data_IF_467406036568
#
_entry.id   IF_467406036568
#
_cell.length_a   1.000
_cell.length_b   1.000
_cell.length_c   1.000
_cell.angle_alpha   90.00
_cell.angle_beta   90.00
_cell.angle_gamma   90.00
#
_symmetry.space_group_name_H-M   'P 1'
#
loop_
_entity.id
_entity.type
_entity.pdbx_description
1 polymer ?
#
# COMPACT_ATOMS: atom_id res chain seq x y z
N UNK A 1 -31.70 28.32 -14.91
CA UNK A 1 -31.96 27.03 -13.77
C UNK A 1 -30.86 25.90 -14.41
N UNK A 2 -30.86 25.33 -15.73
CA UNK A 2 -30.21 24.27 -15.72
C UNK A 2 -28.88 23.81 -15.49
N UNK A 3 -27.53 24.48 -15.58
CA UNK A 3 -26.36 24.70 -15.45
C UNK A 3 -25.92 24.73 -13.62
N UNK A 4 -26.88 25.06 -13.43
CA UNK A 4 -26.51 25.17 -11.66
C UNK A 4 -26.61 23.17 -11.07
N UNK A 5 -27.79 22.53 -11.32
CA UNK A 5 -27.91 21.25 -11.11
C UNK A 5 -26.65 20.36 -11.89
N UNK A 6 -26.35 20.70 -12.59
CA UNK A 6 -24.69 20.27 -13.58
C UNK A 6 -23.75 20.14 -12.87
N UNK A 7 -23.73 21.08 -12.48
CA UNK A 7 -22.36 21.51 -11.58
C UNK A 7 -21.93 20.38 -10.19
N UNK A 8 -23.35 20.46 -9.57
CA UNK A 8 -23.49 19.42 -8.14
C UNK A 8 -23.40 18.33 -8.70
N UNK A 9 -24.15 17.81 -9.98
CA UNK A 9 -24.41 16.46 -10.33
C UNK A 9 -22.62 16.08 -11.18
N UNK A 10 -21.94 17.08 -11.50
CA UNK A 10 -20.67 16.81 -11.63
C UNK A 10 -19.48 17.06 -10.57
N UNK A 11 -19.65 17.32 -9.74
CA UNK A 11 -18.88 17.46 -8.01
C UNK A 11 -19.21 16.09 -7.34
N UNK A 12 -20.14 15.50 -7.59
CA UNK A 12 -20.46 14.29 -7.28
C UNK A 12 -20.50 13.00 -8.08
N UNK A 13 -20.12 13.26 -8.80
CA UNK A 13 -20.27 12.21 -10.00
C UNK A 13 -18.38 12.30 -10.12
N UNK A 14 -17.69 13.94 -10.20
CA UNK A 14 -15.92 13.92 -9.97
C UNK A 14 -15.56 12.91 -8.21
N UNK A 15 -16.26 13.03 -7.58
CA UNK A 15 -15.99 12.09 -6.09
C UNK A 15 -16.38 11.10 -6.10
N UNK A 16 -17.37 10.69 -6.90
CA UNK A 16 -17.61 9.15 -7.56
C UNK A 16 -16.79 8.36 -8.60
N UNK A 17 -16.13 9.22 -9.19
CA UNK A 17 -15.27 8.32 -10.30
C UNK A 17 -13.91 8.89 -9.98
N UNK A 18 -14.03 9.17 -8.86
CA UNK A 18 -12.12 9.20 -7.95
C UNK A 18 -11.52 7.80 -8.36
N UNK A 19 -11.41 6.83 -8.86
CA UNK A 19 -10.76 5.88 -8.96
C UNK A 19 -9.72 6.63 -9.04
N UNK A 20 -8.71 6.44 -8.34
CA UNK A 20 -7.15 6.78 -8.50
C UNK A 20 -6.76 5.94 -10.07
N UNK A 21 -5.88 6.37 -10.67
CA UNK A 21 -5.21 5.61 -11.93
C UNK A 21 -4.46 4.58 -11.66
N UNK A 22 -4.68 3.42 -12.26
CA UNK A 22 -4.00 2.57 -11.98
C UNK A 22 -2.22 2.62 -12.63
N UNK A 23 -1.76 3.20 -11.42
CA UNK A 23 0.00 3.51 -11.85
C UNK A 23 0.70 2.20 -12.16
N UNK A 24 0.80 1.70 -13.33
CA UNK A 24 1.34 1.42 -14.09
C UNK A 24 2.75 1.82 -14.46
N UNK A 25 3.41 2.75 -13.51
CA UNK A 25 5.15 3.29 -13.74
C UNK A 25 5.58 1.66 -14.91
N UNK A 26 5.69 1.83 -15.23
CA UNK A 26 6.90 0.54 -15.93
C UNK A 26 8.01 1.82 -15.59
N UNK A 27 8.87 0.88 -14.87
CA UNK A 27 10.31 1.57 -14.41
C UNK A 27 10.94 1.15 -15.56
N UNK A 28 11.41 2.09 -16.64
CA UNK A 28 12.75 1.61 -17.48
C UNK A 28 13.69 1.54 -16.76
N UNK A 29 14.47 0.29 -16.62
CA UNK A 29 15.72 0.61 -15.86
C UNK A 29 16.46 0.89 -16.66
N UNK A 30 17.54 1.86 -16.81
CA UNK A 30 18.58 1.97 -17.79
C UNK A 30 19.52 1.35 -17.74
N UNK A 31 20.44 1.01 -18.89
CA UNK A 31 21.54 -0.23 -19.10
C UNK A 31 22.78 0.63 -18.06
N UNK A 32 23.41 0.34 -17.49
CA UNK A 32 24.46 1.05 -16.87
C UNK A 32 25.72 1.36 -18.08
N UNK A 33 26.35 2.10 -18.34
CA UNK A 33 27.73 2.95 -18.08
C UNK A 33 28.07 3.66 -16.90
N UNK A 34 29.42 2.89 -16.14
CA UNK A 34 29.97 3.00 -15.17
C UNK A 34 30.80 4.20 -15.66
N UNK A 35 30.44 5.82 -14.53
CA UNK A 35 31.14 6.52 -14.19
C UNK A 35 31.34 6.38 -12.46
N UNK A 36 32.42 6.23 -11.84
CA UNK A 36 32.50 5.93 -10.45
C UNK A 36 32.13 7.69 -9.53
N UNK A 37 31.41 7.21 -8.75
CA UNK A 37 30.93 8.25 -7.27
C UNK A 37 30.39 7.21 -6.84
N UNK A 38 31.14 6.97 -5.25
CA UNK A 38 30.77 5.93 -3.86
C UNK A 38 29.24 5.88 -4.30
N UNK A 39 28.46 4.73 -4.72
CA UNK A 39 27.24 4.83 -4.58
C UNK A 39 26.58 5.62 -3.13
N UNK A 40 25.60 5.92 -2.99
CA UNK A 40 24.66 6.22 -1.69
C UNK A 40 24.35 4.56 -1.43
N UNK A 41 24.14 4.20 0.06
CA UNK A 41 23.92 2.90 0.36
C UNK A 41 22.44 2.82 0.14
N UNK A 42 21.69 1.07 -0.51
CA UNK A 42 21.05 0.94 -1.23
C UNK A 42 19.69 1.14 -0.20
N UNK A 43 19.94 1.50 1.23
CA UNK A 43 18.95 2.34 2.16
C UNK A 43 18.39 3.73 1.64
N UNK A 44 19.43 4.77 1.48
CA UNK A 44 19.31 6.00 1.30
C UNK A 44 18.56 6.00 0.07
N UNK A 45 18.83 4.76 -0.92
CA UNK A 45 18.00 5.31 -1.78
C UNK A 45 16.80 4.57 -1.94
N UNK A 46 16.49 3.41 -1.28
CA UNK A 46 15.12 3.00 -0.59
C UNK A 46 14.61 4.20 0.10
N UNK A 47 15.24 4.96 0.87
CA UNK A 47 13.89 6.29 2.03
C UNK A 47 13.82 7.24 0.78
N UNK A 48 15.24 7.51 -0.42
CA UNK A 48 14.84 8.63 -1.24
C UNK A 48 13.34 8.26 -2.16
N UNK A 49 13.33 7.17 -2.77
CA UNK A 49 12.45 6.84 -3.05
C UNK A 49 10.83 6.60 -2.72
N UNK A 50 11.00 6.28 -1.63
CA UNK A 50 9.58 6.46 -0.84
C UNK A 50 9.20 7.82 -0.77
N UNK A 51 10.49 8.46 -0.23
CA UNK A 51 9.94 10.24 -0.05
C UNK A 51 9.64 11.14 -1.15
N UNK A 52 9.85 10.58 -2.01
CA UNK A 52 9.48 11.02 -3.48
C UNK A 52 7.92 10.41 -3.94
N UNK A 53 7.68 9.20 -3.61
CA UNK A 53 6.44 8.36 -3.84
C UNK A 53 5.20 9.14 -2.82
N UNK A 54 5.56 9.38 -1.43
CA UNK A 54 4.92 9.64 -0.69
C UNK A 54 4.61 11.54 -1.08
N UNK A 55 5.90 11.91 -1.61
CA UNK A 55 4.99 13.36 -1.66
C UNK A 55 4.26 13.40 -3.16
N UNK A 56 4.71 12.79 -4.24
CA UNK A 56 3.83 12.82 -5.53
C UNK A 56 2.34 12.71 -5.41
N UNK A 57 2.70 11.56 -4.62
CA UNK A 57 1.45 10.64 -4.29
C UNK A 57 0.02 11.13 -3.61
N UNK A 58 0.54 11.72 -2.49
CA UNK A 58 0.01 12.16 -0.96
C UNK A 58 -0.31 13.50 -0.61
N UNK A 59 1.26 14.38 -0.80
CA UNK A 59 1.30 15.59 -0.66
C UNK A 59 0.39 16.72 -1.38
N UNK A 60 1.24 16.37 -2.83
CA UNK A 60 0.74 17.39 -4.31
C UNK A 60 -1.18 16.97 -4.22
N UNK A 61 -2.07 15.70 -4.40
CA UNK A 61 -2.69 15.90 -4.60
C UNK A 61 -4.08 16.67 -2.93
N UNK A 62 -3.07 16.16 -1.98
CA UNK A 62 -3.86 17.27 -0.59
C UNK A 62 -3.97 18.53 -0.73
N UNK A 63 -3.01 19.24 -1.36
CA UNK A 63 -2.39 20.84 -1.46
C UNK A 63 -3.01 21.17 -2.63
N UNK A 64 -3.69 20.78 -3.40
CA UNK A 64 -3.91 20.97 -5.10
C UNK A 64 -5.85 21.04 -4.42
N UNK A 65 -6.59 19.63 -3.74
CA UNK A 65 -7.34 19.87 -3.01
C UNK A 65 -7.75 21.24 -1.91
N UNK A 66 -6.59 21.06 -1.09
CA UNK A 66 -6.88 22.97 -0.60
C UNK A 66 -6.79 24.08 -1.43
N UNK A 67 -6.45 24.19 -2.10
CA UNK A 67 -6.27 25.04 -3.68
C UNK A 67 -7.70 25.38 -4.06
N UNK A 68 -7.63 24.07 -4.37
CA UNK A 68 -9.18 24.24 -5.18
C UNK A 68 -10.64 24.78 -4.39
N UNK A 69 -10.63 24.09 -2.83
CA UNK A 69 -11.21 24.47 -1.85
C UNK A 69 -11.13 26.15 -1.25
N UNK A 70 -10.01 26.60 -1.25
CA UNK A 70 -9.98 27.96 -1.16
C UNK A 70 -10.71 28.91 -2.30
N UNK A 71 -10.49 28.21 -3.41
CA UNK A 71 -11.15 29.56 -4.91
C UNK A 71 -13.04 28.55 -4.79
N UNK A 72 -13.12 27.28 -3.98
CA UNK A 72 -14.47 27.05 -4.16
C UNK A 72 -15.25 27.86 -3.14
N UNK A 73 -14.97 27.78 -2.46
CA UNK A 73 -15.41 28.36 -1.08
C UNK A 73 -16.26 29.29 -0.93
N UNK A 74 -16.71 30.81 -1.28
CA UNK A 74 -17.42 31.39 -1.81
C UNK A 74 -18.71 31.25 -2.46
N UNK A 75 -18.34 30.37 -3.40
CA UNK A 75 -19.32 29.87 -3.95
C UNK A 75 -20.33 28.62 -3.25
N UNK A 76 -19.46 27.69 -2.44
CA UNK A 76 -19.83 26.63 -1.91
C UNK A 76 -20.81 27.68 -0.84
N UNK A 77 -20.54 28.68 0.00
CA UNK A 77 -21.28 29.38 0.85
C UNK A 77 -22.11 30.45 0.10
N UNK A 78 -22.24 30.72 -1.16
CA UNK A 78 -23.21 30.90 -1.99
C UNK A 78 -24.63 29.84 -1.74
N UNK A 79 -24.03 28.86 -2.11
CA UNK A 79 -24.86 27.83 -2.82
C UNK A 79 -26.02 27.36 -1.30
N UNK A 80 -25.05 27.46 -0.24
CA UNK A 80 -25.91 27.04 0.96
C UNK A 80 -26.91 27.92 1.51
N UNK A 81 -26.01 29.75 1.12
CA UNK A 81 -27.76 30.59 1.07
C UNK A 81 -28.69 30.64 0.32
N UNK A 82 -28.73 30.00 -1.09
CA UNK A 82 -29.08 30.04 -2.02
C UNK A 82 -30.55 28.44 -1.52
N UNK A 83 -29.87 27.59 -0.76
CA UNK A 83 -30.49 26.22 -0.68
C UNK A 83 -31.42 26.55 0.68
N UNK A 84 -30.55 27.47 1.64
CA UNK A 84 -31.55 27.63 2.69
C UNK A 84 -32.67 29.04 2.92
N UNK A 85 -33.31 28.71 3.51
CA UNK A 85 -34.48 30.48 4.20
C UNK A 85 -33.57 31.34 4.79
N UNK A 86 -34.37 32.38 4.39
CA UNK A 86 -33.35 33.84 5.73
C UNK A 86 -33.54 33.08 7.15
N UNK A 87 -34.40 33.06 7.22
CA UNK A 87 -34.82 32.22 8.60
C UNK A 87 -34.22 31.34 9.06
N UNK A 88 -34.35 30.07 8.37
CA UNK A 88 -33.50 29.29 8.61
C UNK A 88 -31.92 29.97 9.13
N UNK A 89 -31.31 30.40 7.75
CA UNK A 89 -30.03 31.23 8.18
C UNK A 89 -29.38 32.08 9.68
N UNK A 90 -30.60 32.67 9.84
CA UNK A 90 -30.69 33.25 11.11
C UNK A 90 -30.23 32.48 12.22
N UNK A 91 -31.87 31.39 12.46
CA UNK A 91 -31.39 30.17 13.51
C UNK A 91 -30.27 29.29 13.71
N UNK A 92 -29.28 29.28 12.22
CA UNK A 92 -28.07 29.00 12.19
C UNK A 92 -26.73 29.61 12.72
N UNK A 93 -27.12 31.12 12.65
CA UNK A 93 -26.24 31.84 12.67
C UNK A 93 -26.38 32.67 14.46
N UNK A 94 -27.66 32.35 14.88
CA UNK A 94 -27.69 32.57 16.63
C UNK A 94 -27.74 31.09 17.47
N UNK A 95 -27.67 29.79 16.72
CA UNK A 95 -27.25 28.63 17.39
C UNK A 95 -27.73 28.67 18.73
N UNK A 96 -28.34 29.47 19.39
CA UNK A 96 -28.89 29.58 20.78
C UNK A 96 -28.86 28.35 21.80
N UNK A 97 -29.28 27.03 21.17
CA UNK A 97 -29.09 26.29 21.87
C UNK A 97 -27.84 24.92 21.83
N UNK A 98 -26.85 25.97 21.02
CA UNK A 98 -25.19 25.14 20.35
C UNK A 98 -25.73 23.77 19.70
N UNK A 99 -26.92 23.80 19.16
CA UNK A 99 -27.10 21.80 18.73
C UNK A 99 -26.40 21.65 18.15
N UNK A 100 -26.19 22.93 16.54
CA UNK A 100 -25.61 22.34 15.57
C UNK A 100 -24.06 22.27 15.92
N UNK A 101 -23.36 23.23 16.47
CA UNK A 101 -21.91 23.05 17.61
C UNK A 101 -21.73 21.79 17.78
N UNK A 102 -22.83 21.56 18.82
CA UNK A 102 -22.61 19.81 19.20
C UNK A 102 -22.91 18.75 18.68
N UNK A 103 -23.84 18.57 17.48
CA UNK A 103 -23.50 17.84 16.97
C UNK A 103 -22.80 17.14 15.61
N UNK A 104 -22.06 18.70 15.36
CA UNK A 104 -20.64 18.52 14.33
C UNK A 104 -19.34 18.31 15.19
N UNK A 105 -19.53 18.54 16.65
CA UNK A 105 -18.67 18.05 17.73
C UNK A 105 -18.53 16.60 17.44
N UNK A 106 -20.12 15.93 17.89
CA UNK A 106 -19.55 14.95 17.93
C UNK A 106 -19.23 13.73 16.64
N UNK A 107 -19.68 14.45 15.46
CA UNK A 107 -19.22 13.84 14.10
C UNK A 107 -17.40 13.87 13.89
N UNK A 108 -17.29 14.98 14.53
CA UNK A 108 -15.47 15.69 14.39
C UNK A 108 -15.15 14.34 15.51
N UNK A 109 -15.67 13.89 16.56
CA UNK A 109 -14.93 12.94 17.37
C UNK A 109 -15.16 11.59 17.23
N UNK A 110 -16.10 11.19 16.48
CA UNK A 110 -16.08 10.23 15.72
C UNK A 110 -15.55 9.97 14.39
N UNK A 111 -15.16 10.68 13.67
CA UNK A 111 -14.39 10.85 12.38
C UNK A 111 -12.72 10.71 13.03
N UNK A 112 -12.26 11.21 14.22
CA UNK A 112 -11.40 11.57 14.79
C UNK A 112 -10.67 9.78 15.36
N UNK A 113 -12.07 9.27 16.31
CA UNK A 113 -11.48 8.10 16.29
C UNK A 113 -11.55 6.88 15.73
N UNK A 114 -12.43 7.16 14.94
CA UNK A 114 -12.62 6.19 13.49
C UNK A 114 -11.44 6.12 12.60
N UNK A 115 -10.95 6.99 11.93
CA UNK A 115 -9.90 7.40 11.39
C UNK A 115 -8.25 6.83 11.89
N UNK A 116 -8.41 7.12 13.69
CA UNK A 116 -7.25 6.96 14.64
C UNK A 116 -6.66 5.46 14.34
N UNK A 117 -8.13 5.09 15.13
CA UNK A 117 -8.06 3.05 15.02
C UNK A 117 -7.59 2.81 13.40
N UNK A 118 -8.44 3.03 12.26
CA UNK A 118 -8.41 2.58 10.96
C UNK A 118 -6.34 2.37 10.83
N UNK A 119 -6.26 4.10 10.92
CA UNK A 119 -4.62 4.41 11.16
C UNK A 119 -3.80 3.23 11.99
N UNK A 120 -3.93 3.09 12.98
CA UNK A 120 -3.39 2.09 13.82
C UNK A 120 -3.54 1.04 13.46
N UNK A 121 -4.40 0.04 13.25
CA UNK A 121 -4.58 -1.09 12.39
C UNK A 121 -4.16 -1.28 11.14
N UNK A 122 -4.29 -0.25 10.11
CA UNK A 122 -2.93 -0.33 8.64
C UNK A 122 -1.90 -0.60 9.29
N UNK A 123 -1.41 0.39 10.10
CA UNK A 123 -0.12 0.52 10.34
C UNK A 123 0.43 -0.83 10.70
N UNK A 124 -0.47 -1.25 12.32
CA UNK A 124 0.57 -2.61 12.57
C UNK A 124 0.28 -3.88 11.58
N UNK A 125 -0.82 -3.66 10.42
CA UNK A 125 -1.37 -4.94 9.50
C UNK A 125 0.39 -4.99 8.70
N UNK A 126 0.64 -3.55 8.13
CA UNK A 126 1.84 -3.35 7.30
C UNK A 126 3.12 -3.83 8.19
N UNK A 127 3.27 -3.47 8.98
CA UNK A 127 4.33 -4.02 9.87
C UNK A 127 4.34 -5.80 10.13
N UNK A 128 3.41 -6.33 10.17
CA UNK A 128 3.24 -8.02 10.26
C UNK A 128 3.21 -8.15 8.94
N UNK A 129 3.21 -7.89 8.00
CA UNK A 129 3.32 -8.26 6.33
C UNK A 129 4.75 -7.76 6.21
N UNK A 130 4.92 -6.75 6.88
CA UNK A 130 7.16 -6.41 6.82
C UNK A 130 7.59 -7.96 7.34
N UNK A 131 7.45 -7.91 8.80
CA UNK A 131 8.14 -9.03 9.31
C UNK A 131 7.39 -10.66 8.70
N UNK A 132 6.77 -11.17 8.47
CA UNK A 132 6.47 -12.54 8.15
C UNK A 132 6.93 -12.54 6.94
N UNK A 133 7.53 -11.11 5.74
CA UNK A 133 7.92 -11.42 4.54
C UNK A 133 9.28 -11.80 4.85
N UNK A 134 10.63 -10.75 5.65
CA UNK A 134 11.06 -10.98 6.38
C UNK A 134 12.05 -12.78 6.39
N UNK A 135 10.83 -13.16 7.40
CA UNK A 135 10.75 -14.22 8.14
C UNK A 135 10.58 -15.19 6.99
N UNK A 136 10.07 -14.99 5.88
CA UNK A 136 9.77 -15.92 4.67
C UNK A 136 10.74 -16.31 3.80
N UNK A 137 11.69 -15.03 3.76
CA UNK A 137 12.95 -14.93 2.92
C UNK A 137 14.15 -15.93 3.56
N UNK A 138 14.19 -15.09 4.63
CA UNK A 138 15.37 -15.92 5.64
C UNK A 138 15.01 -17.14 6.00
N UNK A 139 14.33 -17.75 5.70
CA UNK A 139 13.77 -19.39 5.68
C UNK A 139 14.20 -19.80 4.23
N UNK A 140 13.91 -19.46 3.17
CA UNK A 140 13.67 -19.62 1.61
C UNK A 140 15.25 -19.93 1.41
N UNK A 141 16.24 -18.79 2.15
CA UNK A 141 17.32 -18.62 2.35
C UNK A 141 18.51 -19.66 2.77
N UNK A 142 17.40 -20.18 4.10
CA UNK A 142 18.23 -21.26 5.17
C UNK A 142 17.89 -22.56 3.88
N UNK A 143 16.85 -22.47 3.44
CA UNK A 143 16.79 -23.68 2.51
C UNK A 143 17.69 -23.97 1.64
N UNK A 144 17.93 -22.49 0.88
CA UNK A 144 18.82 -23.50 -0.43
C UNK A 144 20.66 -23.58 0.55
N UNK A 145 20.78 -23.13 1.67
CA UNK A 145 21.91 -23.39 2.30
C UNK A 145 21.78 -25.20 2.39
N UNK A 146 20.64 -25.61 2.95
CA UNK A 146 20.61 -26.79 3.45
C UNK A 146 20.58 -27.60 2.24
N UNK A 147 19.96 -26.96 1.11
CA UNK A 147 19.68 -27.38 -0.12
C UNK A 147 21.13 -28.03 -0.45
N UNK A 148 22.11 -27.02 -0.83
CA UNK A 148 23.61 -27.58 -0.97
C UNK A 148 23.84 -28.06 0.26
N UNK A 149 23.79 -27.90 1.31
CA UNK A 149 24.84 -28.81 2.38
C UNK A 149 24.53 -30.50 1.96
N UNK A 150 23.34 -30.97 1.66
CA UNK A 150 23.06 -32.26 1.80
C UNK A 150 22.73 -32.96 0.03
N UNK A 151 22.90 -32.19 -0.96
CA UNK A 151 22.00 -32.79 -1.93
C UNK A 151 22.91 -32.20 -3.04
N UNK A 152 24.49 -31.02 -2.40
CA UNK A 152 25.36 -30.87 -3.64
C UNK A 152 26.14 -31.90 -3.73
N UNK A 153 26.75 -32.16 -5.26
CA UNK A 153 26.90 -33.80 -5.79
C UNK A 153 25.96 -34.70 -6.30
N UNK A 154 24.85 -34.73 -5.53
CA UNK A 154 23.75 -35.68 -5.94
C UNK A 154 22.67 -35.10 -7.54
N UNK A 155 22.61 -35.73 -8.29
CA UNK A 155 21.43 -34.99 -9.82
C UNK A 155 20.13 -34.63 -8.86
N UNK A 156 19.81 -34.92 -8.24
CA UNK A 156 18.84 -34.11 -7.36
C UNK A 156 18.70 -33.02 -7.42
N UNK A 157 19.83 -32.43 -7.42
CA UNK A 157 20.04 -30.89 -7.03
C UNK A 157 19.93 -30.29 -7.39
N UNK A 158 20.12 -30.15 -8.76
CA UNK A 158 19.54 -29.33 -9.93
C UNK A 158 18.28 -29.29 -9.81
N UNK A 159 17.50 -30.11 -9.83
CA UNK A 159 16.17 -30.18 -9.73
C UNK A 159 15.33 -29.47 -8.57
N UNK A 160 16.04 -29.48 -7.21
CA UNK A 160 15.65 -28.67 -6.02
C UNK A 160 16.00 -27.18 -6.22
N UNK A 161 17.12 -26.49 -7.17
CA UNK A 161 17.38 -25.53 -7.13
C UNK A 161 16.03 -25.03 -7.97
N UNK A 162 16.24 -25.77 -9.44
CA UNK A 162 14.33 -25.53 -9.93
C UNK A 162 12.98 -25.28 -9.41
N UNK A 163 13.04 -26.05 -8.61
CA UNK A 163 11.81 -25.77 -7.69
C UNK A 163 11.93 -24.66 -7.01
N UNK A 164 13.19 -24.47 -6.00
CA UNK A 164 13.09 -22.87 -5.36
C UNK A 164 12.80 -21.66 -6.05
N UNK A 165 13.41 -22.47 -7.41
CA UNK A 165 13.32 -20.77 -8.32
C UNK A 165 11.59 -20.84 -8.47
N UNK A 166 10.66 -21.72 -9.10
CA UNK A 166 9.81 -21.73 -9.08
C UNK A 166 8.93 -21.59 -7.70
N UNK A 167 9.22 -21.49 -6.44
CA UNK A 167 8.47 -20.78 -5.32
C UNK A 167 8.62 -19.55 -5.66
N UNK A 168 9.91 -18.42 -5.82
CA UNK A 168 10.33 -17.39 -5.70
C UNK A 168 9.54 -16.58 -6.84
N UNK A 169 9.25 -17.22 -8.09
CA UNK A 169 8.92 -16.70 -8.85
C UNK A 169 7.57 -17.05 -9.22
N UNK A 170 6.47 -18.60 -8.94
CA UNK A 170 5.15 -18.83 -8.82
C UNK A 170 4.40 -17.89 -7.39
N UNK A 171 4.95 -17.55 -5.97
CA UNK A 171 4.37 -17.52 -5.06
C UNK A 171 4.88 -16.37 -4.04
N UNK A 172 6.41 -15.67 -3.89
CA UNK A 172 6.75 -15.21 -3.23
C UNK A 172 6.71 -14.00 -3.69
N UNK A 173 6.85 -13.39 -5.33
CA UNK A 173 6.73 -12.36 -6.09
C UNK A 173 5.56 -12.55 -6.65
N UNK A 174 4.22 -13.58 -6.62
CA UNK A 174 3.22 -13.14 -6.82
C UNK A 174 2.45 -12.61 -6.29
N UNK A 175 2.28 -11.23 -5.82
CA UNK A 175 1.33 -10.54 -5.17
C UNK A 175 0.30 -9.81 -5.63
N UNK A 176 0.03 -10.08 -7.11
CA UNK A 176 -0.92 -9.80 -7.73
C UNK A 176 -2.44 -10.58 -7.79
N UNK A 177 -1.89 -11.52 -7.14
CA UNK A 177 -3.11 -12.78 -6.68
C UNK A 177 -3.47 -13.03 -5.18
N UNK A 178 -4.87 -12.71 -4.38
CA UNK A 178 -5.35 -12.41 -3.57
C UNK A 178 -4.48 -13.89 -3.21
N UNK A 179 -4.33 -13.59 -1.46
CA UNK A 179 -3.93 -14.75 -0.69
C UNK A 179 -4.31 -15.60 -0.35
N UNK A 180 -5.92 -16.20 -0.61
CA UNK A 180 -6.71 -17.13 -0.02
C UNK A 180 -6.60 -17.88 -1.72
N UNK A 181 -6.39 -17.48 -2.45
CA UNK A 181 -5.99 -18.22 -4.20
C UNK A 181 -4.62 -18.84 -4.12
N UNK A 182 -3.87 -18.26 -3.53
CA UNK A 182 -2.49 -18.78 -3.78
C UNK A 182 -2.49 -19.52 -2.46
N UNK A 183 -3.08 -19.39 -1.29
CA UNK A 183 -3.08 -20.42 -0.22
C UNK A 183 -4.08 -21.63 -0.74
N UNK A 184 -5.09 -21.63 -1.52
CA UNK A 184 -5.66 -23.07 -2.48
C UNK A 184 -5.20 -23.96 -3.42
N UNK A 185 -4.21 -23.63 -3.49
CA UNK A 185 -3.48 -24.23 -4.86
C UNK A 185 -3.20 -25.50 -4.04
N UNK A 186 -3.38 -26.35 -4.83
CA UNK A 186 -3.42 -27.93 -4.85
C UNK A 186 -2.24 -28.77 -3.93
N UNK A 187 -1.78 -29.69 -3.60
CA UNK A 187 -0.40 -29.89 -2.83
C UNK A 187 0.43 -30.41 -3.72
N UNK A 188 0.25 -30.75 -4.88
CA UNK A 188 0.75 -31.16 -6.36
C UNK A 188 1.69 -29.65 -7.31
N UNK A 189 0.28 -29.27 -7.14
CA UNK A 189 1.06 -28.11 -7.80
C UNK A 189 1.96 -26.80 -6.86
N UNK A 190 2.57 -27.22 -5.80
CA UNK A 190 2.89 -26.46 -4.73
C UNK A 190 4.75 -27.11 -5.12
N UNK A 191 5.35 -26.39 -5.37
CA UNK A 191 6.75 -26.32 -5.69
C UNK A 191 7.80 -26.65 -4.14
N UNK A 192 6.80 -26.15 -2.89
CA UNK A 192 6.99 -26.85 -1.92
C UNK A 192 7.29 -28.01 -1.13
N UNK A 193 6.20 -29.14 -2.05
CA UNK A 193 5.84 -30.08 -1.91
C UNK A 193 7.01 -31.13 -2.93
N UNK A 194 7.24 -30.55 -4.34
CA UNK A 194 8.12 -30.79 -5.29
C UNK A 194 9.94 -31.06 -4.81
N UNK A 195 9.77 -29.99 -3.59
CA UNK A 195 11.29 -30.15 -3.28
C UNK A 195 11.03 -31.84 -1.84
N UNK A 196 9.97 -31.62 -1.36
CA UNK A 196 10.05 -32.41 0.17
C UNK A 196 9.90 -34.09 -1.15
N UNK A 197 9.40 -33.91 -1.94
CA UNK A 197 9.29 -35.10 -2.53
C UNK A 197 11.07 -35.57 -3.59
N UNK A 198 11.93 -34.91 -4.12
CA UNK A 198 12.94 -34.84 -4.26
C UNK A 198 14.00 -35.54 -3.64
N UNK A 199 13.43 -34.75 -2.22
CA UNK A 199 14.28 -34.99 -1.12
C UNK A 199 14.19 -35.94 0.04
N UNK A 200 12.87 -37.16 -0.79
CA UNK A 200 12.18 -37.45 0.71
C UNK A 200 12.76 -39.11 0.89
N UNK A 201 14.15 -39.21 -0.12
CA UNK A 201 15.21 -40.94 -0.26
C UNK A 201 16.18 -40.45 -0.07
N UNK A 202 17.04 -40.74 1.30
CA UNK A 202 18.44 -41.14 1.70
C UNK A 202 18.81 -39.16 1.73
N UNK A 203 18.18 -38.67 2.10
CA UNK A 203 18.60 -36.90 2.41
C UNK A 203 18.27 -36.78 4.09
N UNK A 204 18.93 -36.13 4.90
CA UNK A 204 18.28 -35.41 6.21
C UNK A 204 17.32 -34.93 6.45
N UNK A 205 16.37 -35.15 7.59
CA UNK A 205 15.40 -34.84 7.75
C UNK A 205 15.27 -33.12 7.51
N UNK A 206 16.28 -32.39 8.09
CA UNK A 206 16.78 -31.28 7.82
C UNK A 206 16.14 -30.16 6.48
N UNK A 207 16.04 -30.91 5.48
CA UNK A 207 15.56 -29.98 4.10
C UNK A 207 13.75 -30.26 4.40
N UNK A 208 13.27 -31.33 5.33
CA UNK A 208 11.93 -31.54 5.63
C UNK A 208 11.29 -30.04 6.60
N UNK A 209 12.27 -30.05 7.75
CA UNK A 209 12.00 -29.06 8.82
C UNK A 209 12.18 -27.42 8.10
N UNK A 210 13.11 -27.70 7.02
CA UNK A 210 13.28 -26.27 6.54
C UNK A 210 12.18 -25.96 6.00
N UNK A 211 11.73 -27.34 5.18
CA UNK A 211 10.63 -26.63 3.89
C UNK A 211 9.08 -26.39 4.67
N UNK A 212 8.55 -26.85 5.47
CA UNK A 212 7.69 -26.87 6.84
C UNK A 212 7.76 -25.69 7.55
N UNK A 213 9.01 -25.30 7.55
CA UNK A 213 9.12 -23.70 8.25
C UNK A 213 8.69 -22.94 7.19
N UNK A 214 9.36 -22.98 5.68
CA UNK A 214 8.77 -22.41 4.90
C UNK A 214 7.65 -21.79 4.34
N UNK A 215 6.84 -23.27 4.59
CA UNK A 215 5.11 -22.99 4.82
C UNK A 215 4.87 -22.78 5.50
N UNK A 216 4.86 -22.45 6.81
CA UNK A 216 4.78 -21.65 8.22
C UNK A 216 4.99 -20.25 7.50
N UNK A 217 5.83 -19.85 7.67
CA UNK A 217 6.27 -18.30 7.36
C UNK A 217 5.09 -17.71 5.89
N UNK A 218 5.18 -18.45 4.99
CA UNK A 218 3.90 -18.29 3.93
C UNK A 218 2.94 -17.99 4.70
N UNK A 219 2.31 -18.96 5.36
CA UNK A 219 0.59 -18.69 6.09
C UNK A 219 0.85 -17.50 6.12
N UNK A 220 1.88 -17.12 7.46
CA UNK A 220 2.09 -15.94 7.93
C UNK A 220 1.65 -14.50 7.17
N UNK A 221 2.57 -14.79 6.40
CA UNK A 221 2.69 -13.58 5.13
C UNK A 221 1.22 -13.62 4.85
N UNK A 222 1.03 -14.94 3.75
CA UNK A 222 -0.34 -14.32 3.24
C UNK A 222 -1.57 -14.37 3.99
N UNK A 223 -1.50 -14.69 5.41
CA UNK A 223 -2.92 -14.29 6.93
C UNK A 223 -2.58 -12.72 6.86
N UNK A 224 -1.21 -12.18 7.20
CA UNK A 224 -0.93 -10.47 6.73
C UNK A 224 -1.56 -10.01 6.39
N UNK A 225 -1.16 -10.30 4.82
CA UNK A 225 -1.65 -9.56 3.18
C UNK A 225 -3.28 -9.59 3.23
N UNK A 226 -3.89 -10.70 4.30
CA UNK A 226 -5.39 -10.34 3.91
C UNK A 226 -6.21 -9.51 4.23
N UNK A 227 -7.52 -8.75 3.59
CA UNK A 227 -7.90 -7.51 3.83
C UNK A 227 -8.78 -7.74 4.71
N UNK A 228 -8.91 -7.17 6.01
CA UNK A 228 -9.63 -7.47 7.36
C UNK A 228 -10.34 -6.26 7.56
N UNK A 229 -10.27 -5.15 7.10
CA UNK A 229 -11.48 -4.02 7.01
C UNK A 229 -12.03 -4.47 5.97
N UNK A 230 -13.46 -4.46 6.22
CA UNK A 230 -14.72 -4.25 4.79
C UNK A 230 -14.22 -3.05 4.33
N UNK A 231 -14.28 -2.43 2.76
CA UNK A 231 -15.00 -1.54 2.16
C UNK A 231 -16.22 -0.93 2.72
N UNK A 232 -17.00 -1.09 3.51
CA UNK A 232 -17.64 -0.32 4.39
C UNK A 232 -17.27 0.98 5.30
N UNK A 233 -16.51 0.17 6.03
CA UNK A 233 -15.46 1.07 6.81
C UNK A 233 -14.75 2.14 6.11
N UNK A 234 -14.68 2.04 4.89
CA UNK A 234 -14.16 3.46 4.31
C UNK A 234 -14.76 4.16 3.74
N UNK A 235 -16.22 3.84 3.13
CA UNK A 235 -17.40 4.35 3.10
C UNK A 235 -17.87 4.99 4.07
N UNK A 236 -18.27 4.57 4.97
CA UNK A 236 -18.26 5.52 6.44
C UNK A 236 -17.34 6.80 6.77
N UNK A 237 -15.92 5.80 6.73
CA UNK A 237 -14.94 7.18 7.11
C UNK A 237 -15.24 8.50 6.08
N UNK A 238 -14.85 7.94 4.73
CA UNK A 238 -15.31 9.48 3.64
C UNK A 238 -16.42 9.95 3.71
N UNK A 239 -17.98 9.16 4.52
CA UNK A 239 -19.26 9.72 4.79
C UNK A 239 -18.96 10.93 5.80
N UNK A 240 -18.00 10.79 6.92
CA UNK A 240 -17.62 11.40 7.64
C UNK A 240 -16.95 12.47 7.62
N UNK A 241 -15.90 12.02 6.77
CA UNK A 241 -15.04 13.05 6.48
C UNK A 241 -15.90 14.45 5.14
N UNK A 242 -16.34 13.71 4.09
CA UNK A 242 -17.56 14.71 3.71
C UNK A 242 -18.26 15.94 4.70
N UNK A 243 -19.09 15.48 5.56
CA UNK A 243 -19.83 15.54 6.66
C UNK A 243 -19.74 17.21 7.24
N UNK A 244 -17.69 16.38 8.02
CA UNK A 244 -17.06 17.62 8.36
C UNK A 244 -16.35 18.46 7.39
N UNK A 245 -16.36 18.44 6.48
CA UNK A 245 -15.78 19.47 5.25
C UNK A 245 -17.14 20.30 4.85
N UNK A 246 -18.75 19.87 5.14
CA UNK A 246 -19.59 20.47 4.62
C UNK A 246 -20.21 21.35 5.97
N UNK A 247 -19.57 20.87 7.15
CA UNK A 247 -20.20 21.42 7.94
C UNK A 247 -19.32 22.95 8.20
N UNK A 248 -18.23 23.41 7.56
CA UNK A 248 -17.39 24.69 7.78
C UNK A 248 -18.28 25.24 6.84
N UNK A 249 -18.85 25.34 5.38
CA UNK A 249 -19.73 25.99 4.13
C UNK A 249 -20.66 26.86 4.72
N UNK A 250 -21.64 25.49 5.82
CA UNK A 250 -22.76 25.65 6.45
C UNK A 250 -22.80 27.03 7.79
N UNK A 251 -21.65 27.12 7.94
CA UNK A 251 -21.71 27.64 9.60
C UNK A 251 -21.56 29.10 9.10
N UNK A 252 -20.32 29.43 8.33
CA UNK A 252 -19.89 30.49 7.13
C UNK A 252 -21.20 30.90 6.46
N UNK A 253 -22.48 30.01 6.15
CA UNK A 253 -23.08 30.83 5.28
C UNK A 253 -24.29 31.65 6.26
N UNK A 254 -24.14 31.08 7.68
CA UNK A 254 -24.99 32.04 8.30
C UNK A 254 -24.08 32.73 9.02
N UNK A 255 -23.01 33.11 8.92
CA UNK A 255 -21.93 33.94 9.95
C UNK A 255 -21.44 35.37 8.97
N UNK A 256 -21.76 34.97 7.50
CA UNK A 256 -21.48 36.22 6.85
C UNK A 256 -22.72 36.76 6.19
N UNK A 257 -24.25 36.66 6.90
CA UNK A 257 -24.93 37.76 7.00
C UNK A 257 -24.46 39.12 8.42
N UNK A 258 -23.58 38.45 9.09
CA UNK A 258 -23.62 39.39 10.34
C UNK A 258 -21.63 40.03 10.24
N UNK A 259 -20.61 38.88 9.52
CA UNK A 259 -19.68 39.95 9.13
C UNK A 259 -19.00 39.76 7.71
N UNK A 260 -18.26 40.85 7.83
CA UNK A 260 -18.27 41.98 6.40
C UNK A 260 -16.89 41.28 5.66
N UNK A 261 -16.30 41.58 4.47
CA UNK A 261 -15.68 40.79 3.44
C UNK A 261 -14.39 39.80 3.69
N UNK A 262 -13.81 40.61 4.83
CA UNK A 262 -12.47 40.44 5.64
C UNK A 262 -12.70 39.38 5.76
N UNK A 263 -13.50 38.90 6.62
CA UNK A 263 -13.64 37.20 7.38
C UNK A 263 -13.88 36.02 6.23
N UNK A 264 -15.00 36.25 5.30
CA UNK A 264 -14.98 35.39 4.31
C UNK A 264 -13.19 34.75 3.69
N UNK A 265 -12.42 35.92 3.56
CA UNK A 265 -11.17 35.47 3.32
C UNK A 265 -10.74 34.63 4.16
N UNK A 266 -10.56 34.96 5.80
CA UNK A 266 -9.95 34.11 6.72
C UNK A 266 -10.38 32.57 6.95
N UNK A 267 -11.79 32.87 6.82
CA UNK A 267 -12.59 31.26 6.75
C UNK A 267 -12.05 30.61 5.23
N UNK A 268 -12.50 31.24 4.00
CA UNK A 268 -11.83 30.64 2.89
C UNK A 268 -10.50 29.77 3.26
N UNK A 269 -9.34 30.76 3.64
CA UNK A 269 -8.17 30.16 4.09
C UNK A 269 -8.06 28.94 5.29
N UNK A 270 -9.00 29.01 5.97
CA UNK A 270 -8.88 28.11 7.54
C UNK A 270 -9.64 26.62 6.33
N UNK A 271 -10.87 27.17 6.04
CA UNK A 271 -10.97 25.74 5.10
C UNK A 271 -10.26 25.09 4.08
N UNK A 272 -9.27 25.45 3.21
CA UNK A 272 -8.35 25.32 2.52
C UNK A 272 -7.57 24.22 3.53
N UNK A 273 -7.17 24.98 4.35
CA UNK A 273 -6.28 23.75 5.28
C UNK A 273 -6.75 22.99 5.84
N UNK A 274 -7.97 22.88 6.14
CA UNK A 274 -8.76 22.12 6.56
C UNK A 274 -8.84 20.69 5.77
N UNK A 275 -9.29 21.23 4.79
CA UNK A 275 -9.66 20.04 3.36
C UNK A 275 -8.43 19.53 2.72
N UNK A 276 -7.06 19.81 3.03
CA UNK A 276 -5.73 19.64 2.73
C UNK A 276 -5.19 18.77 3.87
N UNK A 277 -5.75 19.07 5.05
CA UNK A 277 -5.40 18.22 6.01
C UNK A 277 -6.07 16.89 6.18
N UNK A 278 -7.63 17.03 5.78
CA UNK A 278 -8.44 16.05 5.88
C UNK A 278 -8.40 15.08 4.58
N UNK A 279 -7.71 15.69 3.61
CA UNK A 279 -7.36 14.87 2.56
C UNK A 279 -6.26 14.09 2.67
N UNK A 280 -4.97 14.86 3.36
CA UNK A 280 -3.61 14.26 3.34
C UNK A 280 -4.20 12.60 4.38
N UNK A 281 -5.07 13.19 5.58
CA UNK A 281 -4.94 12.14 6.24
C UNK A 281 -5.55 11.11 5.68
N UNK A 282 -6.94 11.19 5.48
CA UNK A 282 -7.86 9.99 4.58
C UNK A 282 -6.69 9.36 3.82
N UNK A 283 -5.70 9.89 3.03
CA UNK A 283 -5.20 9.77 1.70
C UNK A 283 -3.62 8.69 2.06
N UNK A 284 -3.35 9.13 3.70
CA UNK A 284 -2.14 8.31 4.51
C UNK A 284 -3.31 6.68 4.71
N UNK A 285 -4.07 6.76 5.24
CA UNK A 285 -4.77 5.72 5.66
C UNK A 285 -5.33 4.88 4.49
N UNK A 286 -5.77 5.48 3.10
CA UNK A 286 -5.80 4.78 2.04
C UNK A 286 -4.79 4.17 1.49
N UNK A 287 -3.20 4.77 1.53
CA UNK A 287 -2.22 4.21 1.13
C UNK A 287 -1.69 3.13 2.27
N UNK A 288 -1.94 3.28 3.12
CA UNK A 288 -2.10 1.96 4.43
C UNK A 288 -2.50 0.90 3.95
N UNK A 289 -4.06 0.86 3.41
CA UNK A 289 -4.88 0.03 3.48
C UNK A 289 -4.83 -1.27 2.13
N UNK A 290 -3.82 -0.54 1.27
CA UNK A 290 -3.11 -1.06 -0.11
C UNK A 290 -2.00 -1.98 -0.09
N UNK A 291 -1.87 -3.14 0.46
CA UNK A 291 -0.43 -4.08 0.80
C UNK A 291 0.20 -3.82 -0.28
N UNK A 292 0.59 -3.15 -1.47
CA UNK A 292 1.32 -3.14 -2.80
C UNK A 292 0.93 -1.91 -3.55
N UNK A 293 1.78 -1.13 -4.13
CA UNK A 293 1.61 -0.09 -5.09
C UNK A 293 1.77 1.03 -3.96
N UNK A 294 1.44 0.95 -2.82
CA UNK A 294 1.40 2.45 -1.86
C UNK A 294 2.71 2.87 -1.47
N UNK A 295 2.93 3.91 -1.22
CA UNK A 295 3.92 4.87 -0.49
C UNK A 295 4.52 4.07 0.58
N UNK A 296 3.88 3.00 1.33
CA UNK A 296 3.84 2.62 2.66
C UNK A 296 4.27 1.11 2.26
N UNK A 297 3.91 0.62 1.17
CA UNK A 297 3.90 -0.87 1.08
C UNK A 297 5.42 -1.53 1.15
N UNK A 298 5.55 -2.74 1.44
CA UNK A 298 6.26 -3.51 1.50
C UNK A 298 7.43 -3.54 0.17
N UNK A 299 6.89 -3.44 -0.93
CA UNK A 299 7.48 -3.54 -2.70
C UNK A 299 8.63 -3.89 -2.46
N UNK A 300 9.84 -2.09 -2.24
CA UNK A 300 10.69 -2.46 -2.49
C UNK A 300 11.30 -3.07 -1.53
N UNK A 301 11.48 -3.26 -0.19
CA UNK A 301 12.07 -3.64 0.47
C UNK A 301 12.04 -6.00 -0.19
N UNK A 302 10.98 -6.04 -0.30
CA UNK A 302 10.48 -7.57 -1.00
C UNK A 302 11.47 -7.31 -2.77
N UNK A 303 11.33 -6.63 -3.16
CA UNK A 303 12.56 -6.77 -4.22
C UNK A 303 14.13 -6.97 -4.35
N UNK A 304 14.84 -5.61 -3.02
CA UNK A 304 15.71 -6.20 -3.06
C UNK A 304 15.89 -8.11 -2.43
N UNK A 305 15.01 -7.63 -1.51
CA UNK A 305 15.37 -9.44 -1.02
C UNK A 305 15.02 -10.58 -1.69
N UNK A 306 14.04 -10.49 -2.54
CA UNK A 306 13.77 -11.45 -3.83
C UNK A 306 15.68 -11.64 -4.99
N UNK A 307 15.78 -9.80 -5.03
CA UNK A 307 17.08 -9.88 -6.23
C UNK A 307 18.15 -10.56 -5.71
N UNK A 308 18.63 -10.37 -4.05
CA UNK A 308 19.25 -11.26 -3.25
C UNK A 308 19.71 -12.41 -3.28
N UNK A 309 18.10 -13.24 -3.14
CA UNK A 309 18.02 -14.58 -3.53
C UNK A 309 18.09 -15.14 -4.90
N UNK A 310 17.39 -14.77 -5.73
CA UNK A 310 17.98 -14.91 -7.39
C UNK A 310 19.30 -14.71 -7.84
N UNK A 311 20.20 -13.73 -7.33
CA UNK A 311 21.61 -14.22 -7.24
C UNK A 311 22.00 -14.91 -6.60
N UNK A 312 21.99 -15.36 -5.47
CA UNK A 312 22.26 -16.60 -5.10
C UNK A 312 21.67 -18.27 -5.87
N UNK A 313 20.67 -18.09 -6.23
CA UNK A 313 19.98 -19.52 -6.97
C UNK A 313 20.93 -19.11 -8.01
N UNK A 314 21.80 -18.01 -8.91
CA UNK A 314 21.75 -18.08 -9.94
C UNK A 314 23.83 -18.61 -9.69
N UNK A 315 23.87 -17.98 -9.22
CA UNK A 315 25.38 -18.15 -8.73
C UNK A 315 25.61 -19.76 -8.72
N UNK A 316 24.87 -20.47 -7.69
CA UNK A 316 24.94 -21.63 -6.99
C UNK A 316 24.21 -22.89 -8.76
N UNK A 317 23.52 -22.29 -9.85
CA UNK A 317 23.42 -23.04 -11.13
C UNK A 317 24.28 -22.99 -11.67
N UNK A 318 24.80 -21.80 -11.58
CA UNK A 318 26.47 -21.42 -12.58
C UNK A 318 27.59 -22.63 -11.91
N UNK A 319 28.13 -22.76 -10.68
CA UNK A 319 28.48 -23.58 -9.64
C UNK A 319 28.46 -24.89 -10.11
N UNK A 320 27.08 -25.49 -10.36
CA UNK A 320 27.12 -26.98 -11.14
C UNK A 320 27.30 -26.83 -12.79
N UNK A 321 26.96 -26.19 -13.10
CA UNK A 321 27.88 -25.84 -14.71
C UNK A 321 29.15 -26.09 -14.58
N UNK A 322 30.02 -25.53 -14.08
CA UNK A 322 31.64 -25.66 -13.72
C UNK A 322 32.26 -26.79 -13.09
N UNK A 323 31.28 -27.82 -12.71
CA UNK A 323 31.38 -29.04 -12.10
C UNK A 323 32.36 -29.86 -13.19
N UNK A 324 33.48 -30.40 -12.72
CA UNK A 324 34.56 -31.27 -14.16
C UNK A 324 34.19 -32.79 -14.46
N UNK A 325 32.63 -32.84 -14.21
CA UNK A 325 32.18 -34.10 -14.59
C UNK A 325 31.80 -33.99 -15.96
N UNK A 326 31.60 -32.55 -16.68
CA UNK A 326 31.53 -32.73 -17.86
C UNK A 326 33.14 -32.63 -18.75
N UNK A 327 33.94 -32.37 -18.19
CA UNK A 327 35.20 -33.10 -18.88
C UNK A 327 35.84 -34.05 -19.72
N UNK A 328 35.61 -33.49 -21.09
CA UNK A 328 35.82 -35.62 -22.27
C UNK A 328 36.75 -35.92 -21.22
N UNK A 329 37.38 -37.19 -21.17
CA UNK A 329 38.00 -37.61 -20.71
C UNK A 329 39.83 -37.63 -21.53
N UNK A 330 40.69 -37.29 -20.22
CA UNK A 330 41.75 -36.68 -21.08
C UNK A 330 42.41 -37.45 -22.47
N UNK A 331 42.95 -37.51 -23.20
CA UNK A 331 43.22 -38.01 -24.16
C UNK A 331 44.42 -39.33 -23.35
N UNK A 332 43.94 -40.68 -24.05
CA UNK A 332 44.89 -41.94 -23.28
C UNK A 332 46.53 -41.50 -23.89
N UNK A 333 47.05 -40.87 -23.38
CA UNK A 333 48.65 -41.18 -23.67
C UNK A 333 49.19 -42.52 -23.55
#
# INVERSE_FOLDING_TARGET
MPRRRLALALLLQAAAAFRPPPTRLKLALPRRHATAIAPPSDADKLARDRLIKTSVVLLVPSLAVGAISLVAFPALCRGMRSAFGVATLAVLSGDQGQFIQNFLSVIGILFSLLIGNTYAFCYNQQVMVYMALFEEVSVAKALLEQATLVCQGRPSYAGVLDDVQRYVDRDLKRADLSPAVLLSTRPRDDPLEAIMWQTSVGTPGAIYDTVRWLRRARGERLGAMQRKLPPLHFALLFLLGILEVCAFPLLSAGAATTVGAGALRVEAAMFALMTAALTLTLGVVVQLWRPRGSAYSVDAALAVMVEGLEDELSARRAAIRSSPADLPPAPKV
#
